data_IF_819722089397
#
_entry.id   IF_819722089397
#
_cell.length_a   1.000
_cell.length_b   1.000
_cell.length_c   1.000
_cell.angle_alpha   90.00
_cell.angle_beta   90.00
_cell.angle_gamma   90.00
#
_symmetry.space_group_name_H-M   'P 1'
#
loop_
_entity.id
_entity.type
_entity.pdbx_description
1 polymer ?
#
# COMPACT_ATOMS: atom_id res chain seq x y z
N UNK A 1 -15.13 -4.81 -26.99
CA UNK A 1 -14.34 -5.12 -25.46
C UNK A 1 -15.50 -4.56 -24.54
N UNK A 2 -15.85 -5.86 -23.48
CA UNK A 2 -16.91 -4.96 -22.51
C UNK A 2 -16.25 -3.99 -21.79
N UNK A 3 -17.52 -3.03 -21.35
CA UNK A 3 -16.76 -1.96 -20.83
C UNK A 3 -16.43 -2.55 -19.06
N UNK A 4 -17.09 -3.41 -18.23
CA UNK A 4 -16.19 -4.08 -17.41
C UNK A 4 -15.35 -4.39 -17.62
N UNK A 5 -14.32 -4.88 -18.40
CA UNK A 5 -12.83 -5.47 -18.76
C UNK A 5 -12.36 -4.48 -18.95
N UNK A 6 -12.50 -3.63 -19.79
CA UNK A 6 -11.48 -2.30 -20.22
C UNK A 6 -11.32 -1.46 -19.01
N UNK A 7 -12.41 -1.39 -17.66
CA UNK A 7 -12.05 -0.77 -16.85
C UNK A 7 -11.66 -1.86 -15.38
N UNK A 8 -11.25 -3.07 -15.57
CA UNK A 8 -10.53 -3.60 -14.91
C UNK A 8 -8.97 -3.64 -15.51
N UNK A 9 -8.97 -3.67 -16.67
CA UNK A 9 -7.57 -3.41 -17.43
C UNK A 9 -7.19 -2.10 -17.00
N UNK A 10 -7.52 -1.07 -17.02
CA UNK A 10 -7.21 0.45 -16.38
C UNK A 10 -7.01 0.57 -15.11
N UNK A 11 -7.58 -0.15 -14.21
CA UNK A 11 -7.67 -0.34 -12.67
C UNK A 11 -6.45 -1.25 -12.21
N UNK A 12 -5.73 -1.97 -13.16
CA UNK A 12 -4.74 -3.09 -13.13
C UNK A 12 -3.18 -1.80 -13.03
N UNK A 13 -3.15 -1.39 -14.20
CA UNK A 13 -2.19 0.15 -14.81
C UNK A 13 -1.98 0.63 -13.73
N UNK A 14 -3.70 1.75 -13.60
CA UNK A 14 -3.20 2.98 -12.58
C UNK A 14 -3.51 2.29 -10.81
N UNK A 15 -3.72 0.90 -10.57
CA UNK A 15 -3.93 0.94 -8.65
C UNK A 15 -2.21 0.45 -8.85
N UNK A 16 -1.15 -0.11 -9.42
CA UNK A 16 0.11 -0.35 -9.06
C UNK A 16 0.89 1.56 -9.09
N UNK A 17 0.42 2.05 -10.25
CA UNK A 17 0.97 3.50 -9.99
C UNK A 17 0.65 4.06 -8.82
N UNK A 18 -0.93 4.44 -8.55
CA UNK A 18 -1.39 4.91 -6.93
C UNK A 18 -0.63 4.13 -5.88
N UNK A 19 -0.64 2.77 -5.88
CA UNK A 19 0.30 2.29 -4.43
C UNK A 19 1.87 2.94 -4.90
N UNK A 20 2.53 2.50 -5.58
CA UNK A 20 3.56 3.66 -5.67
C UNK A 20 4.01 4.87 -5.55
N UNK A 21 2.96 5.51 -6.00
CA UNK A 21 3.01 6.74 -6.05
C UNK A 21 2.49 7.55 -4.43
N UNK A 22 1.48 6.45 -3.84
CA UNK A 22 1.52 6.70 -2.74
C UNK A 22 2.49 6.43 -1.56
N UNK A 23 3.17 5.37 -1.67
CA UNK A 23 4.72 5.02 -0.96
C UNK A 23 5.14 5.89 -1.24
N UNK A 24 5.66 6.04 -2.11
CA UNK A 24 6.75 7.35 -2.41
C UNK A 24 6.17 9.22 -1.69
N UNK A 25 4.81 9.22 -2.01
CA UNK A 25 4.34 10.26 -1.19
C UNK A 25 4.64 10.31 0.68
N UNK A 26 4.61 9.10 0.71
CA UNK A 26 4.38 8.42 2.32
C UNK A 26 5.31 8.45 3.15
N UNK A 27 6.10 7.46 2.46
CA UNK A 27 7.48 7.04 3.09
C UNK A 27 8.81 7.74 2.53
N UNK A 28 8.56 8.51 1.39
CA UNK A 28 9.95 8.62 0.94
C UNK A 28 9.91 10.69 1.17
N UNK A 29 8.57 11.11 0.49
CA UNK A 29 8.81 12.52 0.00
C UNK A 29 8.19 13.60 0.83
N UNK A 30 7.62 12.38 2.25
CA UNK A 30 7.38 12.81 3.57
C UNK A 30 8.64 13.30 4.38
N UNK A 31 9.71 12.52 4.80
CA UNK A 31 10.30 12.71 4.93
C UNK A 31 10.67 11.43 6.51
N UNK A 32 9.65 10.67 6.02
CA UNK A 32 8.87 9.60 7.22
C UNK A 32 10.19 8.76 7.40
N UNK A 33 11.00 7.99 6.11
CA UNK A 33 12.13 7.25 5.84
C UNK A 33 13.14 8.01 7.16
N UNK A 34 13.30 9.05 6.94
CA UNK A 34 14.56 9.59 8.08
C UNK A 34 14.30 9.34 9.74
N UNK A 35 12.99 9.21 9.40
CA UNK A 35 12.83 9.26 11.02
C UNK A 35 12.81 7.41 11.22
N UNK A 36 12.60 6.98 10.55
CA UNK A 36 12.30 5.58 10.25
C UNK A 36 13.64 5.04 10.68
N UNK A 37 14.82 5.90 9.84
CA UNK A 37 16.35 4.97 9.48
C UNK A 37 17.07 5.69 10.47
N UNK A 38 16.74 6.53 11.68
CA UNK A 38 17.43 7.19 12.56
C UNK A 38 18.04 6.41 13.66
N UNK A 39 19.34 5.86 13.36
CA UNK A 39 19.94 5.23 14.32
C UNK A 39 19.82 5.60 16.03
N UNK A 40 19.36 6.39 16.36
CA UNK A 40 19.12 7.07 17.59
C UNK A 40 18.06 6.95 18.18
N UNK A 41 16.98 6.12 17.33
CA UNK A 41 15.96 6.07 17.67
C UNK A 41 15.22 4.60 17.27
N UNK A 42 15.81 4.19 16.63
CA UNK A 42 16.08 2.57 15.88
C UNK A 42 16.39 1.19 16.44
N UNK A 43 16.00 0.28 16.38
CA UNK A 43 16.66 -0.62 17.07
C UNK A 43 17.59 -0.90 16.18
N UNK A 44 19.42 -1.69 16.85
CA UNK A 44 20.15 -1.76 16.17
C UNK A 44 20.01 -2.77 15.13
N UNK A 45 19.43 -4.27 15.57
CA UNK A 45 19.08 -4.90 14.50
C UNK A 45 18.03 -4.80 13.52
N UNK A 46 17.15 -4.18 13.44
CA UNK A 46 16.80 -3.51 12.10
C UNK A 46 17.57 -2.95 11.50
N UNK A 47 18.46 -1.53 11.80
CA UNK A 47 19.53 -0.85 11.39
C UNK A 47 20.39 -2.08 10.84
N UNK A 48 20.74 -2.84 11.01
CA UNK A 48 21.74 -3.78 10.86
C UNK A 48 21.28 -4.92 9.78
N UNK A 49 19.87 -4.88 9.86
CA UNK A 49 19.33 -5.94 8.09
C UNK A 49 19.14 -5.12 7.24
N UNK A 50 19.07 -3.86 7.33
CA UNK A 50 19.26 -2.45 6.13
C UNK A 50 20.75 -2.15 5.61
N UNK A 51 21.51 -2.09 6.80
CA UNK A 51 22.78 -1.32 6.10
C UNK A 51 23.95 -2.57 6.28
N UNK A 52 23.72 -3.65 6.50
CA UNK A 52 24.75 -4.51 6.43
C UNK A 52 24.59 -5.29 5.70
N UNK A 53 25.94 -5.46 5.15
CA UNK A 53 26.02 -6.82 3.85
C UNK A 53 25.66 -8.34 4.34
N UNK A 54 24.95 -9.06 3.47
CA UNK A 54 24.54 -8.66 2.15
C UNK A 54 23.09 -7.38 2.25
N UNK A 55 22.91 -6.52 1.49
CA UNK A 55 21.78 -5.77 1.16
C UNK A 55 21.00 -6.15 1.21
N UNK A 56 19.32 -5.92 1.34
CA UNK A 56 18.29 -6.34 0.92
C UNK A 56 17.99 -6.47 -0.22
N UNK A 57 17.56 -7.56 -1.15
CA UNK A 57 17.63 -7.31 -2.40
C UNK A 57 16.47 -6.38 -3.34
N UNK A 58 16.10 -5.51 -2.68
CA UNK A 58 15.34 -4.40 -2.92
C UNK A 58 16.67 -3.21 -2.95
N UNK A 59 17.02 -3.20 -2.25
CA UNK A 59 17.92 -2.50 -2.34
C UNK A 59 19.04 -2.33 -3.23
N UNK A 60 19.45 -3.61 -3.87
CA UNK A 60 20.48 -3.75 -4.78
C UNK A 60 19.81 -3.78 -5.62
N UNK A 61 17.89 -3.83 -5.99
CA UNK A 61 17.81 -4.77 -7.32
C UNK A 61 16.34 -3.35 -7.55
N UNK A 62 16.14 -2.63 -7.44
CA UNK A 62 14.96 -1.40 -7.54
C UNK A 62 13.91 -2.19 -8.47
N UNK A 63 13.66 -2.91 -9.69
CA UNK A 63 12.65 -3.30 -10.42
C UNK A 63 12.34 -4.82 -9.29
N UNK A 64 12.63 -5.22 -8.34
CA UNK A 64 12.58 -6.13 -7.65
C UNK A 64 11.34 -5.70 -6.79
N UNK A 65 11.22 -4.55 -6.64
CA UNK A 65 10.28 -3.35 -5.91
C UNK A 65 9.08 -3.38 -6.46
N UNK A 66 9.40 -2.97 -7.90
CA UNK A 66 8.18 -2.66 -8.62
C UNK A 66 7.64 -3.88 -9.16
N UNK A 67 8.23 -4.49 -9.40
CA UNK A 67 7.67 -5.80 -9.55
C UNK A 67 6.66 -6.50 -8.49
N UNK A 68 6.77 -6.38 -7.53
CA UNK A 68 6.55 -6.77 -6.23
C UNK A 68 5.02 -5.75 -5.89
N UNK A 69 5.38 -4.28 -5.88
CA UNK A 69 4.34 -3.59 -5.83
C UNK A 69 3.36 -3.84 -6.95
N UNK A 70 3.62 -4.44 -8.02
CA UNK A 70 2.47 -4.16 -9.28
C UNK A 70 1.83 -5.34 -9.28
N UNK A 71 2.53 -7.03 -9.06
CA UNK A 71 2.04 -7.69 -8.53
C UNK A 71 0.78 -7.66 -7.57
N UNK A 72 1.16 -7.08 -6.34
CA UNK A 72 0.69 -7.27 -5.03
C UNK A 72 -0.81 -6.19 -5.55
N UNK A 73 -0.58 -4.76 -5.97
CA UNK A 73 -1.81 -3.99 -6.77
C UNK A 73 -2.46 -4.93 -7.38
N UNK A 74 -1.63 -5.83 -8.36
CA UNK A 74 -2.84 -6.51 -9.66
C UNK A 74 -3.94 -7.72 -8.54
N UNK A 75 -2.93 -7.88 -7.64
CA UNK A 75 -4.28 -9.04 -7.09
C UNK A 75 -4.63 -7.95 -6.03
N UNK A 76 -4.51 -7.02 -5.58
CA UNK A 76 -5.87 -6.02 -4.55
C UNK A 76 -7.00 -5.46 -5.94
N UNK A 77 -6.70 -5.22 -6.79
CA UNK A 77 -7.64 -4.75 -7.79
C UNK A 77 -8.46 -5.70 -8.32
N UNK A 78 -8.06 -6.98 -8.62
CA UNK A 78 -9.08 -8.13 -8.29
C UNK A 78 -9.73 -9.08 -7.38
N UNK A 79 -9.30 -8.54 -6.36
CA UNK A 79 -9.93 -8.82 -5.19
C UNK A 79 -11.16 -8.15 -4.88
N UNK A 80 -10.64 -6.51 -5.23
CA UNK A 80 -11.19 -5.70 -5.08
C UNK A 80 -12.42 -5.56 -5.73
N UNK A 81 -12.20 -5.58 -7.27
CA UNK A 81 -13.19 -5.74 -8.30
C UNK A 81 -14.51 -6.97 -8.45
N UNK A 82 -13.88 -8.35 -7.61
CA UNK A 82 -14.93 -9.63 -7.08
C UNK A 82 -15.18 -8.67 -6.23
N UNK A 83 -15.33 -7.97 -5.02
CA UNK A 83 -15.58 -7.90 -3.81
C UNK A 83 -16.24 -6.61 -3.72
N UNK A 84 -16.60 -6.04 -4.69
CA UNK A 84 -17.03 -4.06 -4.58
C UNK A 84 -18.43 -4.34 -4.74
N UNK A 85 -19.33 -5.57 -5.70
CA UNK A 85 -20.85 -5.72 -5.78
C UNK A 85 -21.49 -5.95 -4.56
N UNK A 86 -20.72 -6.53 -3.10
CA UNK A 86 -21.21 -6.24 -1.95
C UNK A 86 -21.25 -5.26 -1.25
N UNK A 87 -19.79 -4.63 -1.55
CA UNK A 87 -19.29 -3.30 -0.81
C UNK A 87 -21.08 -2.56 -0.97
N UNK A 88 -21.06 -1.99 0.30
CA UNK A 88 -22.42 -0.88 0.45
C UNK A 88 -21.90 0.75 0.00
N UNK A 89 -22.69 1.72 -0.68
CA UNK A 89 -22.17 2.39 -0.72
C UNK A 89 -21.82 3.16 -2.41
N UNK A 90 -21.45 4.49 -2.65
CA UNK A 90 -20.65 5.46 -3.72
C UNK A 90 -19.16 4.68 -3.74
N UNK A 91 -18.36 4.69 -5.12
CA UNK A 91 -17.30 4.74 -4.90
C UNK A 91 -15.83 5.04 -4.01
N UNK A 92 -16.38 6.59 -3.53
CA UNK A 92 -15.29 6.64 -2.03
C UNK A 92 -15.82 5.58 -1.12
N UNK A 93 -16.87 5.80 -0.87
CA UNK A 93 -16.95 5.08 0.61
C UNK A 93 -16.62 3.28 0.27
N UNK A 94 -17.04 2.45 -0.94
CA UNK A 94 -16.28 1.49 -0.99
C UNK A 94 -14.39 1.17 -1.19
N UNK A 95 -14.17 2.58 -1.42
CA UNK A 95 -12.75 2.64 -1.70
C UNK A 95 -11.97 2.55 -0.07
N UNK A 96 -12.89 3.19 0.65
CA UNK A 96 -12.30 3.66 2.19
C UNK A 96 -12.30 2.39 2.67
N UNK A 97 -13.54 1.49 2.57
CA UNK A 97 -14.21 0.46 3.60
C UNK A 97 -12.93 -0.23 3.16
N UNK A 98 -12.68 -0.88 1.45
CA UNK A 98 -12.05 -1.84 0.82
C UNK A 98 -10.30 -1.81 1.65
N UNK A 99 -9.89 -0.10 1.27
CA UNK A 99 -8.34 0.06 2.04
C UNK A 99 -8.11 -0.26 3.56
N UNK A 100 -9.14 -0.07 4.47
CA UNK A 100 -9.20 -0.23 5.55
C UNK A 100 -9.16 -2.14 5.84
N UNK A 101 -10.13 -2.53 5.67
CA UNK A 101 -9.96 -3.52 5.36
C UNK A 101 -8.66 -4.76 4.83
N UNK A 102 -7.93 -4.00 3.72
CA UNK A 102 -6.97 -4.52 3.50
C UNK A 102 -6.05 -4.13 4.34
N UNK A 103 -5.59 -2.67 4.66
CA UNK A 103 -5.17 -2.33 6.07
C UNK A 103 -5.10 -3.37 6.98
N UNK A 104 -6.14 -3.70 7.98
CA UNK A 104 -6.85 -4.68 8.88
C UNK A 104 -6.21 -6.01 8.80
N UNK A 105 -6.42 -6.46 7.44
CA UNK A 105 -5.99 -8.12 7.72
C UNK A 105 -4.49 -8.36 6.88
N UNK A 106 -3.49 -7.10 7.03
CA UNK A 106 -2.14 -7.24 6.44
C UNK A 106 -1.28 -6.20 7.62
N UNK A 107 -1.42 -5.28 7.50
CA UNK A 107 -0.51 -4.38 7.98
C UNK A 107 -0.37 -4.75 9.77
N UNK A 108 -1.45 -4.85 10.82
CA UNK A 108 -1.32 -5.24 12.12
C UNK A 108 -0.13 -6.61 12.53
N UNK A 109 -0.56 -7.58 11.29
CA UNK A 109 0.18 -8.85 11.46
C UNK A 109 1.46 -8.38 11.18
N UNK A 110 1.74 -7.93 10.13
CA UNK A 110 2.91 -7.90 9.36
C UNK A 110 3.48 -7.18 9.99
N UNK A 111 3.97 -5.82 10.81
CA UNK A 111 3.84 -4.62 11.50
C UNK A 111 4.39 -5.45 13.08
N UNK A 112 3.42 -6.55 13.43
CA UNK A 112 3.84 -6.89 14.89
C UNK A 112 4.23 -8.18 14.42
N UNK A 113 4.39 -8.92 13.77
CA UNK A 113 5.43 -10.54 13.31
C UNK A 113 6.70 -9.34 12.93
N UNK A 114 7.14 -9.00 12.17
CA UNK A 114 8.49 -8.77 11.33
C UNK A 114 9.11 -7.56 12.57
N UNK A 115 8.69 -6.68 11.89
CA UNK A 115 9.25 -5.39 12.66
C UNK A 115 9.49 -4.97 14.37
N UNK A 116 8.08 -5.37 14.62
CA UNK A 116 8.20 -5.34 16.46
C UNK A 116 8.65 -6.32 17.24
N UNK A 117 8.14 -8.03 16.34
CA UNK A 117 8.64 -8.33 16.99
C UNK A 117 10.20 -9.36 16.71
N UNK A 118 10.23 -9.61 15.67
CA UNK A 118 11.76 -10.35 14.87
C UNK A 118 12.75 -8.95 14.74
N UNK A 119 12.22 -7.97 14.54
CA UNK A 119 13.19 -6.52 14.30
C UNK A 119 13.59 -6.21 15.34
N UNK A 120 12.83 -6.53 16.40
CA UNK A 120 13.06 -5.49 17.79
C UNK A 120 13.01 -4.05 17.58
N UNK A 121 12.06 -3.62 16.29
CA UNK A 121 11.68 -1.83 16.45
C UNK A 121 11.09 -1.58 17.31
N UNK A 122 10.86 -0.46 17.83
CA UNK A 122 10.01 0.65 19.02
C UNK A 122 8.99 0.75 18.61
N UNK A 123 7.86 0.21 19.56
CA UNK A 123 6.65 0.34 19.36
C UNK A 123 5.61 1.62 18.81
N UNK A 124 6.68 2.67 19.10
CA UNK A 124 5.96 3.93 18.71
C UNK A 124 6.31 4.31 16.71
N UNK A 125 7.59 4.05 16.54
CA UNK A 125 7.69 3.31 14.94
C UNK A 125 6.94 2.56 14.15
N UNK A 126 7.00 0.97 14.70
CA UNK A 126 5.96 0.26 14.10
C UNK A 126 4.21 1.11 13.91
N UNK A 127 3.69 2.01 14.62
CA UNK A 127 2.62 2.17 15.03
C UNK A 127 2.90 3.68 13.86
N UNK A 128 4.07 4.13 13.72
CA UNK A 128 3.98 5.24 12.39
C UNK A 128 3.85 4.64 11.32
N UNK A 129 4.59 3.69 11.56
CA UNK A 129 4.83 3.03 9.63
C UNK A 129 3.38 2.40 9.47
N UNK A 130 2.98 1.80 10.88
CA UNK A 130 1.02 1.38 10.48
C UNK A 130 0.54 2.52 9.75
N UNK A 131 0.69 4.07 10.52
CA UNK A 131 -0.26 4.90 10.10
C UNK A 131 0.44 5.17 8.46
N UNK A 132 1.63 5.02 8.19
CA UNK A 132 2.14 5.51 6.80
C UNK A 132 1.05 4.29 5.82
N UNK A 133 1.42 3.10 6.09
CA UNK A 133 0.41 1.98 5.55
C UNK A 133 -0.92 2.35 4.86
N UNK A 134 -1.35 2.78 5.92
CA UNK A 134 -2.96 3.14 6.13
C UNK A 134 -2.90 4.08 4.97
N UNK A 135 -2.50 5.39 5.00
CA UNK A 135 -2.72 6.48 3.43
C UNK A 135 -2.05 6.08 2.51
N UNK A 136 -1.25 4.86 2.31
CA UNK A 136 -0.65 4.14 1.08
C UNK A 136 -1.95 3.11 0.75
N UNK A 137 -2.96 2.72 1.74
CA UNK A 137 -3.43 1.68 0.82
C UNK A 137 -5.19 2.40 0.87
N UNK A 138 -5.52 3.47 1.73
CA UNK A 138 -6.33 4.13 1.47
C UNK A 138 -6.47 5.11 -0.15
N UNK A 139 -5.19 5.11 -0.29
CA UNK A 139 -5.51 6.17 -1.49
C UNK A 139 -5.37 4.65 -2.79
N UNK A 140 -4.52 4.16 -2.34
CA UNK A 140 -4.64 2.88 -3.63
C UNK A 140 -6.09 2.40 -3.84
N UNK A 141 -7.13 2.15 -2.98
CA UNK A 141 -8.24 1.30 -2.71
C UNK A 141 -9.18 2.37 -2.96
N UNK A 142 -9.04 4.08 -2.94
CA UNK A 142 -9.53 4.56 -3.43
C UNK A 142 -9.32 5.10 -4.81
N UNK A 143 -8.37 4.63 -5.66
CA UNK A 143 -7.92 5.49 -7.09
C UNK A 143 -8.87 3.78 -7.67
N UNK A 144 -8.43 2.92 -7.49
CA UNK A 144 -9.09 1.50 -7.87
C UNK A 144 -10.83 1.51 -8.06
N UNK A 145 -11.20 1.94 -7.02
CA UNK A 145 -12.41 2.00 -6.70
C UNK A 145 -13.15 3.28 -7.17
N UNK A 146 -12.61 4.65 -7.86
CA UNK A 146 -13.22 5.22 -8.47
C UNK A 146 -12.71 4.56 -10.49
N UNK A 147 -11.91 4.65 -10.44
CA UNK A 147 -12.16 3.80 -11.82
C UNK A 147 -12.77 2.50 -12.37
N UNK A 148 -13.55 2.05 -11.24
CA UNK A 148 -14.25 0.47 -11.51
C UNK A 148 -15.62 1.38 -11.16
N UNK A 149 -15.69 2.25 -10.10
CA UNK A 149 -17.00 2.58 -10.38
C UNK A 149 -17.83 4.21 -10.72
N UNK A 150 -16.65 4.73 -11.05
CA UNK A 150 -17.12 6.46 -10.70
C UNK A 150 -17.92 6.57 -12.46
N UNK A 151 -18.92 7.03 -12.07
CA UNK A 151 -20.27 7.90 -13.29
C UNK A 151 -20.33 9.11 -13.03
N UNK A 152 -19.42 9.70 -14.00
CA UNK A 152 -19.83 11.34 -14.23
C UNK A 152 -21.44 11.35 -14.23
N UNK A 153 -21.85 12.06 -13.01
CA UNK A 153 -23.24 12.59 -13.44
C UNK A 153 -22.84 13.35 -14.52
N UNK A 154 -24.12 12.80 -15.87
CA UNK A 154 -24.17 13.59 -17.37
C UNK A 154 -24.82 15.65 -16.45
N UNK A 155 -24.31 16.76 -16.89
CA UNK A 155 -24.81 17.85 -16.82
C UNK A 155 -25.90 17.56 -16.99
N UNK A 156 -26.96 17.83 -17.04
CA UNK A 156 -28.60 18.04 -17.47
C UNK A 156 -28.50 19.30 -18.11
#
# INVERSE_FOLDING_TARGET
>A
MNRKITRIILALLAGGMAWYGAFLFFFIYSGAQHILADPGIQSEKFIGVFITEPLPRVATEPNLLLCGIYMISSIGVLVFAFLSDKLKGGWFRKGITFGLLNWLMTIPWFEFYLPYNVMHEPLSLVLFEGLLWLGVLLTFASAVSFILHFRMKNPR
#
